data_IF_205126690966
#
_entry.id   IF_205126690966
#
_cell.length_a   1.000
_cell.length_b   1.000
_cell.length_c   1.000
_cell.angle_alpha   90.00
_cell.angle_beta   90.00
_cell.angle_gamma   90.00
#
_symmetry.space_group_name_H-M   'P 1'
#
loop_
_entity.id
_entity.type
_entity.pdbx_description
1 polymer ?
#
# COMPACT_ATOMS: atom_id res chain seq x y z
N UNK A 1 3.66 0.89 -30.80
CA UNK A 1 4.50 2.12 -31.18
C UNK A 1 3.83 2.56 -32.91
N UNK A 2 4.16 3.21 -32.87
CA UNK A 2 3.23 3.92 -34.34
C UNK A 2 4.10 3.25 -35.41
N UNK A 3 3.97 2.32 -36.46
CA UNK A 3 4.81 2.23 -37.23
C UNK A 3 6.03 3.32 -38.03
N UNK A 4 5.16 4.68 -38.34
CA UNK A 4 6.45 5.00 -38.84
C UNK A 4 7.20 5.69 -38.14
N UNK A 5 7.57 5.77 -37.06
CA UNK A 5 8.43 5.87 -36.19
C UNK A 5 9.51 4.65 -35.33
N UNK A 6 8.96 3.76 -35.78
CA UNK A 6 9.14 2.06 -34.92
C UNK A 6 10.95 1.92 -34.90
N UNK A 7 11.09 2.06 -36.00
CA UNK A 7 12.60 1.71 -36.25
C UNK A 7 13.71 2.79 -35.52
N UNK A 8 13.10 3.79 -35.34
CA UNK A 8 13.96 5.43 -35.32
C UNK A 8 13.85 5.15 -33.62
N UNK A 9 12.65 4.61 -32.68
CA UNK A 9 12.02 4.59 -31.89
C UNK A 9 13.05 3.37 -31.05
N UNK A 10 13.45 2.29 -31.81
CA UNK A 10 14.00 0.91 -31.20
C UNK A 10 15.01 1.20 -31.20
N UNK A 11 16.21 1.63 -32.57
CA UNK A 11 17.44 1.72 -32.06
C UNK A 11 17.48 3.05 -31.31
N UNK A 12 16.85 3.87 -30.56
CA UNK A 12 17.08 4.28 -29.48
C UNK A 12 17.19 3.75 -28.86
N UNK A 13 16.11 3.16 -28.21
CA UNK A 13 15.75 2.08 -27.43
C UNK A 13 16.89 1.51 -26.95
N UNK A 14 17.53 0.95 -28.01
CA UNK A 14 18.63 -0.15 -28.02
C UNK A 14 19.78 0.42 -27.40
N UNK A 15 20.25 1.90 -27.88
CA UNK A 15 20.91 2.62 -27.39
C UNK A 15 21.33 3.42 -26.20
N UNK A 16 19.86 3.63 -25.30
CA UNK A 16 19.92 4.10 -24.06
C UNK A 16 19.81 2.71 -23.31
N UNK A 17 19.41 1.66 -23.87
CA UNK A 17 19.40 0.25 -22.82
C UNK A 17 21.18 -0.02 -22.76
N UNK A 18 21.71 0.17 -23.77
CA UNK A 18 23.20 -0.11 -23.52
C UNK A 18 23.75 1.19 -22.55
N UNK A 19 23.29 1.49 -22.50
CA UNK A 19 23.96 2.86 -21.44
C UNK A 19 23.81 2.54 -19.66
N UNK A 20 22.64 1.64 -19.37
CA UNK A 20 22.32 0.89 -18.10
C UNK A 20 23.36 0.17 -17.55
N UNK A 21 24.42 0.39 -16.62
CA UNK A 21 24.57 -0.68 -16.45
C UNK A 21 24.15 -1.47 -15.22
N UNK A 22 24.19 -2.33 -14.81
CA UNK A 22 24.23 -3.28 -13.82
C UNK A 22 25.12 -2.85 -12.57
N UNK A 23 24.46 -2.71 -11.27
CA UNK A 23 24.74 -2.43 -10.30
C UNK A 23 24.53 -3.20 -8.63
N UNK A 24 25.37 -3.57 -8.24
CA UNK A 24 25.35 -3.83 -6.61
C UNK A 24 24.12 -2.61 -6.03
N UNK A 25 23.73 -3.28 -5.12
CA UNK A 25 22.47 -2.31 -4.01
C UNK A 25 23.85 -1.51 -3.12
N UNK A 26 25.09 -2.06 -3.02
CA UNK A 26 26.24 -0.99 -2.45
C UNK A 26 26.20 0.22 -2.99
N UNK A 27 26.69 0.02 -4.56
CA UNK A 27 26.81 0.95 -5.48
C UNK A 27 25.77 2.11 -5.27
N UNK A 28 24.22 1.20 -5.28
CA UNK A 28 23.31 2.52 -5.28
C UNK A 28 23.08 3.10 -4.29
N UNK A 29 23.65 2.18 -2.77
CA UNK A 29 23.23 3.48 -1.40
C UNK A 29 24.86 4.36 -1.40
N UNK A 30 25.65 4.11 -1.94
CA UNK A 30 26.89 5.10 -2.07
C UNK A 30 26.80 6.18 -2.49
N UNK A 31 26.04 6.22 -3.82
CA UNK A 31 26.30 7.07 -4.89
C UNK A 31 25.21 8.34 -4.79
N UNK A 32 23.92 8.22 -4.19
CA UNK A 32 23.07 9.62 -4.17
C UNK A 32 22.15 9.27 -5.14
N UNK A 33 21.07 9.84 -5.09
CA UNK A 33 20.02 9.96 -6.15
C UNK A 33 20.70 9.90 -7.99
N UNK A 34 21.82 11.20 -8.26
CA UNK A 34 22.10 11.92 -9.17
C UNK A 34 23.36 10.84 -9.71
N UNK A 35 24.01 9.91 -8.81
CA UNK A 35 25.10 8.99 -9.44
C UNK A 35 24.50 7.83 -9.78
N UNK A 36 23.09 7.30 -9.23
CA UNK A 36 22.87 6.07 -9.17
C UNK A 36 21.42 6.06 -10.66
N UNK A 37 20.72 7.20 -10.98
CA UNK A 37 19.97 7.48 -11.89
C UNK A 37 20.52 6.64 -12.88
N UNK A 38 19.52 5.67 -13.68
CA UNK A 38 20.10 4.76 -15.15
C UNK A 38 20.79 3.84 -14.60
N UNK A 39 20.82 3.07 -13.41
CA UNK A 39 21.73 1.62 -13.17
C UNK A 39 20.51 0.83 -12.61
N UNK A 40 20.63 -0.48 -12.99
CA UNK A 40 20.26 -1.53 -12.37
C UNK A 40 20.56 -2.72 -11.64
N UNK A 41 19.56 -3.20 -10.15
CA UNK A 41 20.12 -3.75 -9.39
C UNK A 41 20.02 -4.76 -9.85
N UNK A 42 20.14 -6.28 -9.30
CA UNK A 42 19.53 -7.33 -9.15
C UNK A 42 18.36 -7.63 -8.80
N UNK A 43 17.61 -9.35 -9.08
CA UNK A 43 16.48 -9.47 -8.97
C UNK A 43 16.27 -9.88 -7.38
N UNK A 44 15.01 -9.87 -6.48
CA UNK A 44 15.05 -9.45 -5.30
C UNK A 44 15.35 -11.44 -4.74
N UNK A 45 15.36 -12.46 -5.37
CA UNK A 45 15.38 -13.24 -4.85
C UNK A 45 15.37 -14.82 -6.16
N UNK A 46 15.86 -15.77 -5.85
CA UNK A 46 16.69 -16.61 -6.61
C UNK A 46 15.42 -17.37 -7.15
N UNK A 47 14.04 -16.91 -6.55
CA UNK A 47 12.87 -17.72 -7.03
C UNK A 47 11.94 -16.70 -8.09
N UNK A 48 12.27 -15.49 -8.03
CA UNK A 48 12.09 -14.77 -8.87
C UNK A 48 12.77 -14.65 -10.52
N UNK A 49 14.13 -14.40 -10.03
CA UNK A 49 15.01 -14.55 -11.31
C UNK A 49 15.10 -15.79 -11.93
N UNK A 50 14.61 -17.03 -11.45
CA UNK A 50 14.12 -18.22 -12.41
C UNK A 50 13.24 -18.06 -13.06
N UNK A 51 12.14 -17.61 -12.27
CA UNK A 51 10.34 -17.14 -13.21
C UNK A 51 11.12 -16.29 -14.08
N UNK A 52 11.64 -15.39 -14.03
CA UNK A 52 12.31 -14.03 -14.96
C UNK A 52 12.85 -14.95 -16.28
N UNK A 53 13.98 -15.98 -15.68
CA UNK A 53 14.75 -15.98 -16.98
C UNK A 53 13.98 -17.23 -17.54
N UNK A 54 13.46 -17.76 -16.98
CA UNK A 54 12.41 -19.21 -17.37
C UNK A 54 12.05 -18.48 -18.55
N UNK A 55 10.90 -17.38 -18.14
CA UNK A 55 10.09 -16.48 -19.12
C UNK A 55 10.57 -16.25 -20.36
N UNK A 56 12.16 -15.67 -20.30
CA UNK A 56 12.97 -14.80 -21.55
C UNK A 56 13.81 -16.12 -22.29
N UNK A 57 13.69 -17.21 -21.45
CA UNK A 57 14.43 -18.29 -22.55
C UNK A 57 13.55 -19.18 -23.24
N UNK A 58 12.53 -19.51 -22.73
CA UNK A 58 11.35 -20.06 -23.25
C UNK A 58 10.89 -18.74 -24.83
N UNK A 59 10.62 -17.58 -24.66
CA UNK A 59 10.24 -16.70 -25.65
C UNK A 59 11.96 -16.60 -26.78
N UNK A 60 12.30 -16.86 -26.13
CA UNK A 60 13.75 -16.76 -26.99
C UNK A 60 13.67 -18.33 -27.41
N UNK A 61 13.63 -19.27 -26.93
CA UNK A 61 13.27 -20.47 -27.42
C UNK A 61 11.78 -21.02 -28.53
N UNK A 62 10.99 -19.75 -28.86
CA UNK A 62 9.81 -20.00 -29.48
C UNK A 62 10.45 -19.48 -30.95
N UNK A 63 11.68 -18.62 -31.00
CA UNK A 63 11.72 -17.85 -32.05
C UNK A 63 11.61 -16.55 -31.87
N UNK A 64 11.21 -16.11 -30.96
CA UNK A 64 11.00 -14.59 -31.03
C UNK A 64 12.15 -13.49 -30.81
N UNK A 65 11.74 -12.31 -31.96
CA UNK A 65 12.99 -11.59 -31.71
C UNK A 65 13.15 -10.72 -30.81
N UNK A 66 14.60 -10.89 -30.55
CA UNK A 66 15.06 -10.13 -29.59
C UNK A 66 15.89 -8.83 -29.92
N UNK A 67 15.59 -7.64 -29.36
CA UNK A 67 16.37 -6.79 -30.13
C UNK A 67 17.57 -6.51 -29.10
N UNK A 68 17.71 -6.24 -27.75
CA UNK A 68 19.14 -6.90 -26.97
C UNK A 68 18.50 -7.35 -25.54
N UNK A 69 19.82 -7.63 -24.93
CA UNK A 69 19.88 -8.36 -23.36
C UNK A 69 18.97 -9.66 -23.61
N UNK A 70 18.66 -9.57 -23.04
CA UNK A 70 18.07 -11.80 -23.10
C UNK A 70 19.29 -12.66 -22.27
N UNK A 71 20.09 -12.10 -21.37
CA UNK A 71 21.39 -13.00 -20.49
C UNK A 71 20.83 -12.46 -19.32
N UNK A 72 21.04 -13.36 -18.17
CA UNK A 72 21.22 -13.35 -17.02
C UNK A 72 22.80 -13.79 -16.48
N UNK A 73 23.38 -13.18 -15.06
CA UNK A 73 23.98 -13.21 -14.50
C UNK A 73 24.75 -13.90 -13.20
N UNK A 74 25.55 -14.87 -12.96
CA UNK A 74 25.93 -15.17 -11.34
C UNK A 74 27.41 -14.88 -11.17
N UNK A 75 27.42 -14.61 -9.79
CA UNK A 75 26.97 -14.39 -8.36
C UNK A 75 25.63 -13.49 -8.24
N UNK A 76 24.85 -13.64 -7.81
CA UNK A 76 23.81 -12.11 -7.49
C UNK A 76 22.60 -12.88 -8.78
N UNK A 77 21.35 -12.39 -8.58
CA UNK A 77 20.18 -12.42 -9.59
C UNK A 77 20.10 -11.76 -10.71
N UNK A 78 21.25 -11.25 -11.29
CA UNK A 78 21.28 -10.41 -12.25
C UNK A 78 20.24 -10.60 -13.72
N UNK A 79 19.59 -9.74 -13.77
CA UNK A 79 18.90 -10.10 -15.47
C UNK A 79 19.33 -8.50 -16.33
N UNK A 80 19.58 -8.62 -17.36
CA UNK A 80 20.04 -7.74 -18.46
C UNK A 80 18.40 -6.53 -18.93
N UNK A 81 18.31 -5.80 -19.15
CA UNK A 81 17.20 -5.34 -19.41
C UNK A 81 17.12 -6.17 -21.23
N UNK A 82 16.20 -6.63 -21.12
CA UNK A 82 15.71 -7.44 -22.52
C UNK A 82 14.32 -7.02 -23.03
N UNK A 83 14.66 -6.54 -25.21
CA UNK A 83 13.20 -6.05 -25.66
C UNK A 83 13.14 -6.82 -26.07
N UNK A 84 11.85 -7.56 -26.78
CA UNK A 84 11.70 -7.97 -27.22
C UNK A 84 10.92 -7.10 -28.71
N UNK A 85 11.11 -7.61 -29.93
CA UNK A 85 9.79 -6.99 -30.80
C UNK A 85 9.10 -7.93 -31.69
N UNK A 86 7.69 -7.62 -31.68
CA UNK A 86 6.66 -8.02 -32.95
C UNK A 86 5.90 -9.40 -32.05
N UNK A 87 6.52 -9.47 -30.67
CA UNK A 87 5.71 -10.69 -30.53
C UNK A 87 4.26 -11.17 -30.29
N UNK A 88 4.14 -12.17 -30.73
CA UNK A 88 2.61 -12.70 -30.85
C UNK A 88 1.52 -12.32 -29.47
N UNK A 89 0.79 -11.89 -30.26
CA UNK A 89 -0.38 -10.75 -29.28
C UNK A 89 -1.19 -12.01 -28.12
N UNK A 90 -0.37 -13.49 -28.42
CA UNK A 90 -1.25 -14.23 -27.27
C UNK A 90 -0.05 -15.50 -26.50
N UNK A 91 1.04 -14.90 -26.75
CA UNK A 91 2.63 -15.48 -26.30
C UNK A 91 2.69 -14.92 -24.92
N UNK A 92 2.79 -16.00 -24.00
CA UNK A 92 3.10 -15.40 -22.67
C UNK A 92 3.55 -14.15 -22.00
N UNK A 93 4.56 -14.15 -22.74
CA UNK A 93 6.15 -12.62 -22.78
C UNK A 93 4.85 -11.44 -23.02
N UNK A 94 3.73 -11.61 -23.21
CA UNK A 94 2.84 -10.57 -24.00
C UNK A 94 1.82 -10.41 -23.06
N UNK A 95 1.26 -11.60 -22.34
CA UNK A 95 -0.16 -11.77 -21.85
C UNK A 95 0.55 -11.52 -20.06
N UNK A 96 1.37 -12.25 -20.16
CA UNK A 96 1.39 -12.64 -18.61
C UNK A 96 2.56 -11.48 -17.53
N UNK A 97 2.47 -11.41 -16.56
CA UNK A 97 3.42 -10.04 -16.19
C UNK A 97 4.53 -11.01 -15.67
N UNK A 98 5.71 -10.83 -16.29
CA UNK A 98 7.19 -10.82 -16.22
C UNK A 98 7.29 -10.69 -14.52
N UNK A 99 7.21 -9.31 -14.41
CA UNK A 99 7.88 -8.64 -13.11
C UNK A 99 9.50 -8.74 -12.94
N UNK A 100 10.30 -8.24 -14.66
CA UNK A 100 11.68 -8.25 -13.99
C UNK A 100 11.84 -7.14 -15.54
N UNK A 101 13.52 -6.82 -15.66
CA UNK A 101 13.64 -5.90 -16.63
C UNK A 101 13.57 -6.14 -18.02
N UNK A 102 12.42 -6.12 -18.44
CA UNK A 102 11.75 -6.95 -19.59
C UNK A 102 10.80 -6.47 -20.36
N UNK A 103 11.17 -5.80 -21.73
CA UNK A 103 9.71 -4.96 -22.72
C UNK A 103 9.66 -5.19 -23.58
N UNK A 104 8.36 -5.73 -24.34
CA UNK A 104 7.99 -6.17 -25.27
C UNK A 104 7.27 -5.33 -26.20
N UNK A 105 8.02 -5.00 -27.21
CA UNK A 105 7.69 -3.54 -28.46
C UNK A 105 6.89 -3.77 -29.74
N UNK A 106 5.25 -3.53 -29.92
CA UNK A 106 4.49 -4.04 -31.02
C UNK A 106 4.37 -2.54 -31.72
N UNK A 107 4.26 -3.10 -33.22
CA UNK A 107 3.99 -1.83 -34.25
C UNK A 107 2.27 -1.70 -33.99
N UNK A 108 1.63 0.10 -34.50
CA UNK A 108 0.38 0.09 -35.00
C UNK A 108 0.30 1.30 -36.07
N UNK A 109 -0.89 1.35 -36.64
CA UNK A 109 -0.73 1.96 -37.41
C UNK A 109 -1.84 3.13 -37.32
N UNK A 110 -2.61 2.20 -36.75
CA UNK A 110 -4.06 3.39 -36.10
C UNK A 110 -4.21 3.74 -34.60
N UNK A 111 -5.08 4.79 -34.48
CA UNK A 111 -5.41 4.95 -32.81
C UNK A 111 -6.72 3.86 -32.44
N UNK A 112 -6.94 3.45 -33.05
CA UNK A 112 -8.19 2.43 -32.89
C UNK A 112 -6.85 0.74 -32.33
N UNK A 113 -6.28 0.69 -33.40
CA UNK A 113 -5.56 -0.81 -33.57
C UNK A 113 -5.16 -0.83 -32.53
N UNK A 114 -3.91 0.47 -31.71
CA UNK A 114 -3.29 1.03 -30.58
C UNK A 114 -4.08 0.67 -28.88
N UNK A 115 -5.63 1.16 -29.47
CA UNK A 115 -6.20 1.00 -28.06
C UNK A 115 -6.95 -0.12 -27.60
N UNK A 116 -6.80 -0.83 -29.02
CA UNK A 116 -7.52 -2.47 -28.74
C UNK A 116 -6.50 -3.41 -28.12
N UNK A 117 -5.39 -2.96 -28.88
CA UNK A 117 -4.13 -4.03 -27.96
C UNK A 117 -3.70 -3.28 -26.72
N UNK A 118 -3.67 -2.22 -26.38
CA UNK A 118 -3.40 -1.52 -25.09
C UNK A 118 -4.70 -2.24 -23.75
N UNK A 119 -6.02 -2.35 -24.58
CA UNK A 119 -6.79 -2.77 -23.49
C UNK A 119 -7.49 -4.31 -23.83
N UNK A 120 -6.75 -4.95 -24.38
CA UNK A 120 -6.33 -6.53 -25.15
C UNK A 120 -5.41 -6.99 -23.28
N UNK A 121 -5.79 -6.82 -22.36
CA UNK A 121 -4.90 -7.59 -21.17
C UNK A 121 -6.35 -7.82 -20.07
N UNK A 122 -5.92 -8.65 -19.93
CA UNK A 122 -6.97 -9.39 -18.51
C UNK A 122 -6.73 -8.01 -16.94
N UNK A 123 -5.56 -7.30 -17.10
CA UNK A 123 -5.48 -6.45 -15.98
C UNK A 123 -5.49 -5.28 -16.41
N UNK A 124 -5.35 -4.31 -15.74
CA UNK A 124 -6.12 -2.68 -15.40
C UNK A 124 -5.29 -1.74 -14.25
N UNK A 125 -4.24 -1.69 -14.32
CA UNK A 125 -3.42 -0.83 -13.38
C UNK A 125 -3.50 0.45 -13.97
N UNK A 126 -2.45 0.52 -14.89
CA UNK A 126 -1.84 1.67 -15.70
C UNK A 126 -1.71 1.57 -16.87
N UNK A 127 -1.71 2.69 -17.54
CA UNK A 127 -1.35 3.30 -19.18
C UNK A 127 -0.58 4.33 -18.97
N UNK A 128 0.19 4.36 -20.34
CA UNK A 128 0.65 5.68 -20.47
C UNK A 128 0.31 6.01 -22.67
N UNK A 129 0.04 7.20 -22.44
CA UNK A 129 -0.26 7.69 -23.84
C UNK A 129 1.20 9.10 -24.68
N UNK A 130 2.10 8.79 -25.18
CA UNK A 130 2.68 9.68 -25.20
C UNK A 130 2.74 10.40 -26.70
N UNK A 131 1.94 12.06 -27.16
CA UNK A 131 1.92 12.43 -28.27
C UNK A 131 2.15 14.13 -28.42
N UNK A 132 2.50 14.49 -29.78
CA UNK A 132 2.22 16.20 -29.42
C UNK A 132 1.05 16.64 -29.55
N UNK A 133 0.39 16.05 -29.64
CA UNK A 133 -1.42 16.11 -30.77
C UNK A 133 -2.09 16.00 -28.83
N UNK A 134 -2.27 17.07 -28.03
CA UNK A 134 -3.29 16.92 -27.19
C UNK A 134 -4.29 16.42 -26.97
N UNK A 135 -4.95 16.67 -28.37
CA UNK A 135 -6.28 16.77 -28.44
C UNK A 135 -6.73 14.74 -28.48
N UNK A 136 -5.58 13.77 -29.06
CA UNK A 136 -5.06 12.70 -28.92
C UNK A 136 -4.81 12.33 -28.14
N UNK A 137 -3.94 12.65 -26.89
CA UNK A 137 -3.85 12.41 -25.25
C UNK A 137 -5.27 12.17 -24.90
N UNK A 138 -6.10 13.58 -24.88
CA UNK A 138 -7.43 13.24 -24.68
C UNK A 138 -8.54 12.11 -24.58
N UNK A 139 -8.80 11.69 -26.01
CA UNK A 139 -9.19 10.66 -26.69
C UNK A 139 -8.66 9.53 -26.36
N UNK A 140 -7.23 9.28 -26.05
CA UNK A 140 -6.53 7.58 -26.13
C UNK A 140 -7.10 7.68 -24.27
N UNK A 141 -6.74 8.49 -23.59
CA UNK A 141 -6.51 8.23 -22.31
C UNK A 141 -7.78 8.02 -21.40
N UNK A 142 -9.01 8.85 -22.39
CA UNK A 142 -10.40 8.10 -21.85
C UNK A 142 -11.03 6.87 -22.16
N UNK A 143 -10.19 6.71 -23.51
CA UNK A 143 -10.54 5.27 -23.78
C UNK A 143 -9.80 3.45 -23.01
N UNK A 144 -8.47 4.21 -22.44
CA UNK A 144 -7.70 3.18 -21.78
C UNK A 144 -8.46 2.75 -20.55
N UNK A 145 -8.57 0.97 -20.36
CA UNK A 145 -9.55 0.69 -19.26
C UNK A 145 -8.46 0.15 -18.43
N UNK A 146 -7.87 1.24 -17.58
CA UNK A 146 -7.33 1.25 -16.45
C UNK A 146 -7.16 2.55 -15.24
N UNK A 147 -7.12 2.16 -14.35
CA UNK A 147 -7.03 3.06 -13.30
C UNK A 147 -6.34 4.39 -13.13
N UNK A 148 -5.00 4.17 -13.87
CA UNK A 148 -4.50 5.42 -13.60
C UNK A 148 -3.85 5.60 -15.06
N UNK A 149 -3.63 6.71 -15.26
CA UNK A 149 -3.22 7.35 -17.13
C UNK A 149 -2.38 8.12 -17.40
N UNK A 150 -1.00 7.92 -17.34
CA UNK A 150 -0.12 9.18 -17.46
C UNK A 150 -0.15 9.87 -19.17
N UNK A 151 0.39 11.25 -18.99
CA UNK A 151 0.19 11.98 -20.45
C UNK A 151 1.66 12.09 -20.81
N UNK A 152 2.07 12.04 -21.34
CA UNK A 152 4.19 12.27 -22.03
C UNK A 152 4.93 12.34 -20.84
N UNK A 153 3.99 11.55 -19.96
CA UNK A 153 5.30 10.58 -19.08
C UNK A 153 4.82 9.21 -18.64
N UNK A 154 5.53 8.39 -17.62
CA UNK A 154 5.19 7.00 -16.82
C UNK A 154 5.47 7.15 -15.27
N UNK A 155 5.07 6.57 -14.87
CA UNK A 155 5.60 6.71 -13.44
C UNK A 155 5.15 7.38 -12.48
N UNK A 156 5.60 8.34 -12.73
CA UNK A 156 5.10 9.70 -11.58
C UNK A 156 3.88 8.93 -10.83
N UNK A 157 3.97 9.12 -9.40
CA UNK A 157 3.15 8.77 -8.23
C UNK A 157 3.19 9.69 -6.90
N UNK A 158 2.47 10.73 -7.06
CA UNK A 158 1.64 11.53 -5.52
C UNK A 158 0.95 10.68 -5.00
N UNK A 159 1.32 11.59 -3.62
CA UNK A 159 0.36 10.13 -2.42
C UNK A 159 -0.59 11.29 -2.63
N UNK A 160 -1.33 12.33 -2.87
CA UNK A 160 -2.19 13.30 -3.17
C UNK A 160 -3.60 12.41 -4.27
N UNK A 161 -3.17 11.73 -4.80
CA UNK A 161 -3.50 10.93 -5.66
C UNK A 161 -4.31 9.98 -5.56
N UNK A 162 -5.44 9.09 -6.46
CA UNK A 162 -5.98 7.93 -5.69
C UNK A 162 -5.04 6.93 -7.13
N UNK A 163 -4.17 5.79 -5.80
CA UNK A 163 -3.38 4.63 -6.62
C UNK A 163 -4.74 3.60 -6.74
N UNK A 164 -4.69 2.70 -7.79
CA UNK A 164 -5.47 1.19 -7.95
C UNK A 164 -6.04 1.08 -9.31
N UNK A 165 -6.30 0.10 -9.71
CA UNK A 165 -6.53 -0.61 -10.81
C UNK A 165 -8.07 -1.39 -11.02
N UNK A 166 -8.27 -1.24 -12.09
CA UNK A 166 -9.60 -1.75 -12.44
C UNK A 166 -9.64 -3.71 -12.80
N UNK A 167 -10.82 -4.27 -12.90
CA UNK A 167 -10.43 -5.98 -13.82
C UNK A 167 -9.31 -6.49 -12.34
N UNK A 168 -8.74 -7.42 -12.89
CA UNK A 168 -7.99 -8.44 -11.97
C UNK A 168 -6.87 -7.55 -11.67
N UNK A 169 -6.72 -6.77 -11.68
CA UNK A 169 -6.17 -5.87 -10.82
C UNK A 169 -7.40 -5.20 -9.52
N UNK A 170 -8.48 -5.16 -9.78
CA UNK A 170 -9.41 -4.82 -8.12
C UNK A 170 -8.40 -5.20 -7.01
N UNK A 171 -7.52 -4.17 -6.68
CA UNK A 171 -7.62 -3.44 -5.20
C UNK A 171 -8.96 -2.42 -5.64
N UNK A 172 -10.28 -2.89 -4.63
CA UNK A 172 -11.20 -2.11 -4.67
C UNK A 172 -11.14 -0.99 -4.79
N UNK A 173 -12.23 -0.35 -5.19
CA UNK A 173 -12.97 1.32 -5.53
C UNK A 173 -13.29 1.83 -4.11
N UNK A 174 -11.86 2.08 -3.40
CA UNK A 174 -11.14 2.10 -2.24
C UNK A 174 -9.45 2.41 -2.01
N UNK A 175 -9.13 3.35 -2.89
CA UNK A 175 -7.57 3.58 -3.47
C UNK A 175 -6.55 3.53 -2.49
N UNK A 176 -5.75 2.97 -2.96
CA UNK A 176 -4.25 3.45 -1.90
C UNK A 176 -3.95 4.88 -2.06
N UNK A 177 -4.97 6.07 -1.80
CA UNK A 177 -5.33 7.02 -1.45
C UNK A 177 -4.37 7.08 0.33
N UNK A 178 -2.94 7.00 -0.06
CA UNK A 178 -2.25 7.57 1.01
C UNK A 178 -2.07 8.96 1.57
N UNK A 179 -3.11 9.00 2.42
CA UNK A 179 -3.74 10.64 2.21
C UNK A 179 -3.93 11.80 1.90
N UNK A 180 -5.08 11.76 1.13
CA UNK A 180 -5.59 13.31 1.64
C UNK A 180 -6.78 13.08 1.06
N UNK A 181 -8.12 12.92 1.81
CA UNK A 181 -9.28 13.27 1.52
C UNK A 181 -9.63 14.64 2.29
N UNK A 182 -8.76 15.62 1.67
CA UNK A 182 -8.75 17.24 2.33
C UNK A 182 -7.87 16.99 4.00
N UNK A 183 -7.44 18.34 4.57
CA UNK A 183 -6.69 18.11 5.25
C UNK A 183 -7.42 17.35 6.63
N UNK A 184 -6.63 16.26 7.14
CA UNK A 184 -7.11 15.95 9.04
C UNK A 184 -8.36 14.72 8.25
N UNK A 185 -8.46 14.22 7.34
CA UNK A 185 -9.45 13.44 7.11
C UNK A 185 -8.77 11.54 6.67
N UNK A 186 -9.37 10.85 7.48
CA UNK A 186 -8.61 9.60 6.45
C UNK A 186 -9.53 9.20 5.71
N UNK A 187 -8.27 8.30 4.82
CA UNK A 187 -9.06 8.13 3.54
C UNK A 187 -10.62 6.84 4.03
N UNK A 188 -11.38 6.81 3.26
CA UNK A 188 -12.48 5.95 3.08
C UNK A 188 -12.51 4.51 3.52
N UNK A 189 -11.00 4.30 3.16
CA UNK A 189 -10.87 2.96 3.26
C UNK A 189 -10.13 2.17 4.59
N UNK A 190 -10.47 3.27 5.58
CA UNK A 190 -10.07 3.30 6.88
C UNK A 190 -11.42 3.79 8.02
N UNK A 191 -12.39 4.21 7.30
CA UNK A 191 -13.55 4.32 7.72
C UNK A 191 -14.62 2.87 7.68
N UNK A 192 -15.59 2.83 8.46
CA UNK A 192 -16.70 2.11 8.78
C UNK A 192 -18.23 2.62 8.93
N UNK A 193 -18.68 3.07 7.40
CA UNK A 193 -19.80 4.03 7.47
C UNK A 193 -21.10 3.29 8.24
N UNK A 194 -21.42 3.77 9.39
CA UNK A 194 -22.56 2.95 10.56
C UNK A 194 -23.84 4.14 9.96
N UNK A 195 -24.80 3.81 9.30
CA UNK A 195 -26.00 4.11 9.15
C UNK A 195 -26.98 4.26 10.92
N UNK A 196 -27.43 5.26 11.19
CA UNK A 196 -27.61 5.69 12.62
C UNK A 196 -29.18 6.37 12.29
N UNK A 197 -30.58 5.43 12.69
CA UNK A 197 -31.72 5.89 12.13
C UNK A 197 -32.32 5.54 13.37
N UNK A 198 -33.06 7.21 14.08
CA UNK A 198 -33.82 7.07 15.52
C UNK A 198 -34.95 6.94 15.23
N UNK A 199 -36.13 6.23 15.46
CA UNK A 199 -37.55 6.60 15.21
C UNK A 199 -38.03 7.31 16.69
N UNK A 200 -38.24 8.62 16.12
CA UNK A 200 -38.45 9.69 17.13
C UNK A 200 -39.61 9.76 17.58
N UNK A 201 -40.68 8.87 16.92
CA UNK A 201 -42.21 9.24 16.94
C UNK A 201 -42.63 8.27 18.03
N UNK A 202 -43.88 9.21 18.82
CA UNK A 202 -44.43 7.90 19.95
C UNK A 202 -45.73 7.27 19.14
N UNK A 203 -45.63 7.81 17.82
CA UNK A 203 -46.51 6.61 17.04
C UNK A 203 -46.36 5.11 16.98
N UNK A 204 -47.58 4.30 16.44
CA UNK A 204 -46.91 2.92 15.87
C UNK A 204 -46.64 3.12 14.54
N UNK A 205 -45.61 2.04 14.53
CA UNK A 205 -45.10 2.33 12.98
C UNK A 205 -46.12 1.43 11.88
N UNK A 206 -46.80 0.84 12.58
CA UNK A 206 -48.28 0.94 12.00
C UNK A 206 -47.87 -0.67 10.47
N UNK A 207 -47.03 -1.32 10.94
CA UNK A 207 -46.67 -2.07 9.61
C UNK A 207 -47.62 -3.46 9.81
N UNK A 208 -47.82 -3.79 10.55
CA UNK A 208 -49.07 -4.96 10.91
C UNK A 208 -50.57 -4.54 11.53
N UNK A 209 -50.91 -5.33 10.21
CA UNK A 209 -52.67 -4.61 10.93
C UNK A 209 -52.97 -5.12 12.38
N UNK A 210 -53.63 -4.28 13.11
CA UNK A 210 -54.29 -4.75 14.42
C UNK A 210 -55.20 -6.09 14.29
N UNK A 211 -54.64 -7.23 14.62
CA UNK A 211 -55.62 -8.09 14.26
C UNK A 211 -55.80 -8.73 15.53
N UNK A 212 -56.87 -8.76 16.25
CA UNK A 212 -57.88 -9.72 17.26
C UNK A 212 -58.08 -8.35 18.37
N UNK A 213 -59.15 -7.58 18.76
CA UNK A 213 -59.80 -7.63 19.38
C UNK A 213 -60.37 -8.97 19.86
N UNK A 214 -60.63 -9.20 21.77
CA UNK A 214 -60.99 -10.03 22.54
C UNK A 214 -59.32 -11.71 22.96
N UNK A 215 -58.92 -11.09 23.39
CA UNK A 215 -58.80 -11.93 25.25
C UNK A 215 -58.50 -10.93 26.23
N UNK A 216 -58.96 -10.16 26.82
CA UNK A 216 -59.26 -9.78 28.45
C UNK A 216 -57.78 -9.71 29.07
N UNK A 217 -56.90 -8.82 28.77
CA UNK A 217 -56.28 -7.62 29.45
C UNK A 217 -56.96 -6.51 29.59
N UNK A 218 -58.18 -6.22 29.80
CA UNK A 218 -59.08 -4.83 29.90
C UNK A 218 -57.89 -4.16 30.85
N UNK A 219 -58.71 -2.96 31.24
CA UNK A 219 -58.60 -1.13 30.49
C UNK A 219 -57.14 -0.63 31.73
N UNK A 220 -57.16 0.69 31.11
CA UNK A 220 -56.87 2.19 32.07
C UNK A 220 -55.40 1.88 32.65
N UNK A 221 -54.56 2.81 31.76
CA UNK A 221 -53.60 3.31 32.99
C UNK A 221 -54.66 4.15 34.43
N UNK A 222 -53.86 2.94 35.81
CA UNK A 222 -53.49 3.19 36.64
C UNK A 222 -52.05 3.09 36.96
N UNK A 223 -51.42 3.44 37.58
CA UNK A 223 -50.19 3.63 37.98
C UNK A 223 -50.22 2.87 39.32
N UNK A 224 -48.66 1.46 38.85
CA UNK A 224 -48.76 0.38 39.46
C UNK A 224 -48.00 1.34 40.73
N UNK A 225 -47.96 1.61 41.84
CA UNK A 225 -47.25 2.01 42.58
C UNK A 225 -45.69 1.13 43.10
N UNK A 226 -44.77 1.13 42.16
CA UNK A 226 -43.87 0.56 42.98
C UNK A 226 -42.84 0.26 41.44
N UNK A 227 -43.10 0.62 40.40
CA UNK A 227 -42.71 -0.58 39.13
C UNK A 227 -41.84 1.12 38.76
N UNK A 228 -41.25 1.78 39.52
CA UNK A 228 -40.73 3.34 39.00
C UNK A 228 -39.07 2.43 38.91
N UNK A 229 -39.01 1.83 37.60
CA UNK A 229 -37.40 1.95 36.84
C UNK A 229 -38.28 1.47 35.34
N UNK A 230 -37.50 2.10 34.26
CA UNK A 230 -37.73 1.67 33.23
C UNK A 230 -36.94 0.19 32.84
N UNK A 231 -37.67 -0.79 32.71
CA UNK A 231 -36.85 -2.03 31.87
C UNK A 231 -36.55 -1.29 30.54
N UNK A 232 -35.27 -1.19 30.28
CA UNK A 232 -34.39 -1.01 28.96
C UNK A 232 -34.11 -2.12 28.48
N UNK A 233 -35.68 -3.16 28.17
CA UNK A 233 -35.20 -3.96 27.01
C UNK A 233 -34.90 -3.61 25.69
N UNK A 234 -33.27 -4.11 25.97
CA UNK A 234 -32.47 -3.35 24.59
C UNK A 234 -33.10 -5.27 23.55
N UNK A 235 -34.25 -4.89 22.74
CA UNK A 235 -34.22 -5.57 21.52
C UNK A 235 -33.38 -5.92 20.55
N UNK A 236 -32.22 -6.76 20.69
CA UNK A 236 -31.46 -6.71 19.44
C UNK A 236 -32.15 -7.84 18.14
N UNK A 237 -32.47 -6.46 16.97
CA UNK A 237 -32.89 -7.46 16.06
C UNK A 237 -31.73 -7.50 15.44
N UNK A 238 -30.99 -8.64 14.38
CA UNK A 238 -30.55 -8.53 13.95
C UNK A 238 -31.16 -9.38 12.30
N UNK A 239 -30.93 -8.40 11.38
CA UNK A 239 -31.45 -8.83 10.25
C UNK A 239 -30.05 -9.08 8.79
N UNK A 240 -30.34 -10.55 9.02
CA UNK A 240 -29.63 -10.86 8.21
C UNK A 240 -30.02 -10.74 6.34
N UNK A 241 -30.06 -9.78 5.84
CA UNK A 241 -30.61 -9.76 4.65
C UNK A 241 -29.59 -10.66 3.76
N UNK A 242 -29.83 -11.74 3.67
CA UNK A 242 -28.69 -12.46 1.95
C UNK A 242 -29.46 -11.75 1.12
N UNK A 243 -28.52 -11.00 0.40
CA UNK A 243 -28.50 -10.66 -1.21
C UNK A 243 -27.63 -11.73 -1.52
N UNK A 244 -27.65 -12.53 -2.37
CA UNK A 244 -26.85 -13.73 -2.97
C UNK A 244 -26.64 -12.83 -4.18
N UNK A 245 -25.14 -12.22 -4.06
CA UNK A 245 -24.65 -11.75 -5.43
C UNK A 245 -24.04 -13.52 -5.82
N UNK A 246 -24.82 -13.71 -6.90
CA UNK A 246 -23.95 -15.49 -7.15
C UNK A 246 -22.91 -15.06 -7.78
N UNK A 247 -21.37 -15.33 -6.94
CA UNK A 247 -20.29 -15.67 -7.09
C UNK A 247 -19.97 -16.88 -6.30
N UNK A 248 -19.53 -18.04 -6.97
CA UNK A 248 -19.41 -19.12 -6.26
C UNK A 248 -17.74 -19.08 -5.32
N UNK A 249 -18.11 -18.96 -3.55
CA UNK A 249 -17.17 -19.36 -3.02
C UNK A 249 -17.76 -20.53 -2.66
N UNK A 250 -17.31 -21.96 -2.63
CA UNK A 250 -16.85 -22.90 -2.06
C UNK A 250 -16.01 -22.57 -0.51
N UNK A 251 -17.10 -22.66 -0.05
CA UNK A 251 -16.32 -22.48 1.69
C UNK A 251 -15.80 -24.16 1.50
N UNK A 252 -15.01 -24.72 1.73
CA UNK A 252 -14.66 -25.99 2.56
C UNK A 252 -14.82 -26.11 3.61
N UNK A 253 -15.50 -26.98 4.25
CA UNK A 253 -15.81 -26.56 5.73
C UNK A 253 -13.95 -28.11 5.90
N UNK A 254 -13.25 -27.58 6.75
CA UNK A 254 -12.20 -28.07 7.38
C UNK A 254 -12.59 -28.48 8.79
N UNK A 255 -12.68 -29.39 9.66
CA UNK A 255 -12.91 -29.79 10.49
C UNK A 255 -11.70 -28.61 11.80
N UNK A 256 -11.71 -27.64 12.45
CA UNK A 256 -11.07 -27.27 12.93
C UNK A 256 -10.65 -28.35 14.44
N UNK A 257 -9.13 -28.26 14.86
CA UNK A 257 -8.60 -29.07 15.21
C UNK A 257 -8.81 -27.97 16.97
N UNK A 258 -9.90 -28.64 18.18
CA UNK A 258 -9.93 -26.94 19.10
C UNK A 258 -8.79 -26.90 20.17
N UNK A 259 -7.67 -28.09 20.05
CA UNK A 259 -7.04 -27.88 20.93
C UNK A 259 -5.13 -26.98 19.84
N UNK A 260 -5.33 -27.10 19.07
CA UNK A 260 -4.73 -25.92 18.54
C UNK A 260 -5.30 -24.89 18.56
N UNK A 261 -6.42 -24.14 18.46
CA UNK A 261 -6.67 -22.88 18.90
C UNK A 261 -6.51 -22.64 20.41
N UNK A 262 -6.84 -23.47 21.37
CA UNK A 262 -6.83 -23.58 22.66
C UNK A 262 -5.16 -23.02 22.80
N UNK A 263 -4.13 -23.79 22.03
CA UNK A 263 -2.66 -23.33 22.51
C UNK A 263 -2.38 -22.17 22.04
N UNK A 264 -3.03 -21.76 20.69
CA UNK A 264 -2.74 -20.34 19.85
C UNK A 264 -2.90 -19.37 20.99
N UNK A 265 -3.99 -19.37 21.74
CA UNK A 265 -5.02 -18.71 22.42
C UNK A 265 -4.09 -18.19 23.66
N UNK A 266 -3.63 -19.45 24.14
CA UNK A 266 -2.89 -19.20 24.96
C UNK A 266 -1.53 -18.64 25.15
N UNK A 267 -0.95 -18.77 23.74
CA UNK A 267 0.69 -18.17 23.06
C UNK A 267 -0.08 -16.66 22.64
N UNK A 268 -0.74 -16.55 22.35
CA UNK A 268 -1.57 -15.22 22.31
C UNK A 268 -1.40 -14.05 23.61
N UNK A 269 -2.26 -14.75 24.25
CA UNK A 269 -2.43 -13.78 25.84
C UNK A 269 -0.76 -13.79 26.51
N UNK A 270 0.02 -14.84 25.89
CA UNK A 270 1.59 -14.75 26.55
C UNK A 270 2.23 -13.34 25.73
N UNK A 271 1.81 -13.47 24.39
CA UNK A 271 2.28 -12.17 24.18
C UNK A 271 1.80 -10.77 24.15
N UNK A 272 0.73 -10.78 24.28
CA UNK A 272 0.10 -9.75 24.50
C UNK A 272 0.68 -8.91 26.36
N UNK A 273 0.72 -9.80 27.07
CA UNK A 273 1.21 -8.93 28.34
C UNK A 273 2.75 -8.88 28.16
N UNK A 274 3.31 -9.05 27.12
CA UNK A 274 4.70 -8.72 26.86
C UNK A 274 4.49 -7.69 25.60
N UNK A 275 3.59 -7.15 25.33
CA UNK A 275 3.32 -6.04 24.51
C UNK A 275 3.67 -4.82 26.04
N UNK A 276 2.21 -4.66 26.32
CA UNK A 276 2.36 -3.87 27.66
C UNK A 276 3.49 -3.52 27.96
N UNK A 277 4.15 -4.57 28.47
CA UNK A 277 6.23 -3.91 29.46
C UNK A 277 6.58 -2.80 28.14
N UNK A 278 6.10 -3.29 26.38
CA UNK A 278 7.35 -2.67 25.89
C UNK A 278 6.79 -1.10 25.56
N UNK A 279 5.26 -1.02 25.59
CA UNK A 279 4.64 0.20 25.76
C UNK A 279 4.88 1.16 26.72
N UNK A 280 4.88 0.67 28.05
CA UNK A 280 5.41 1.07 29.27
C UNK A 280 7.06 1.59 29.16
N UNK A 281 7.89 0.98 28.99
CA UNK A 281 9.11 1.01 28.30
C UNK A 281 8.70 2.34 27.18
N UNK A 282 8.25 2.60 26.22
CA UNK A 282 8.24 3.59 25.03
C UNK A 282 7.93 4.86 25.95
N UNK A 283 6.55 4.85 26.37
CA UNK A 283 5.87 6.00 27.43
C UNK A 283 6.98 6.37 28.19
N UNK A 284 7.55 5.38 29.12
CA UNK A 284 8.65 6.03 29.72
C UNK A 284 9.97 6.96 29.34
N UNK A 285 10.50 6.20 28.71
CA UNK A 285 11.51 6.88 27.55
C UNK A 285 11.42 7.95 26.79
N UNK A 286 10.05 7.96 26.09
CA UNK A 286 9.56 9.20 25.74
C UNK A 286 9.60 10.17 26.13
N UNK A 287 8.81 10.28 27.56
CA UNK A 287 8.80 10.63 28.88
C UNK A 287 10.20 11.43 29.23
N UNK A 288 11.18 10.75 29.19
CA UNK A 288 12.76 11.15 29.50
C UNK A 288 13.03 12.09 28.05
N UNK A 289 13.02 11.46 26.84
CA UNK A 289 13.65 12.20 25.89
C UNK A 289 12.91 13.64 26.00
N UNK A 290 11.60 13.89 26.35
CA UNK A 290 11.12 15.29 26.21
C UNK A 290 11.71 16.10 27.11
N UNK A 291 12.11 15.69 28.42
CA UNK A 291 12.60 16.38 29.77
C UNK A 291 13.85 16.33 29.12
N UNK A 292 15.00 15.48 28.68
CA UNK A 292 15.92 16.29 28.22
C UNK A 292 15.96 16.75 26.69
N UNK A 293 15.23 16.59 26.07
CA UNK A 293 15.17 18.01 24.94
C UNK A 293 15.34 19.79 25.69
N UNK A 294 14.15 19.79 26.83
CA UNK A 294 14.25 21.01 27.77
C UNK A 294 15.11 21.43 27.81
N UNK A 295 15.82 20.58 28.79
CA UNK A 295 17.17 21.08 29.40
C UNK A 295 18.08 20.97 28.68
N UNK A 296 18.40 21.07 26.90
CA UNK A 296 19.23 20.58 26.09
C UNK A 296 18.79 22.47 25.16
N UNK A 297 17.33 22.91 24.82
CA UNK A 297 16.67 24.21 24.95
C UNK A 297 17.37 25.04 25.85
N UNK A 298 17.60 25.03 27.26
CA UNK A 298 17.72 25.65 28.00
C UNK A 298 19.33 26.23 28.23
N UNK A 299 20.44 25.24 27.64
CA UNK A 299 21.53 25.63 27.19
C UNK A 299 21.91 26.13 26.18
N UNK A 300 21.19 25.78 25.23
CA UNK A 300 21.18 26.54 23.88
C UNK A 300 20.35 27.87 23.90
N UNK A 301 19.47 28.50 24.83
CA UNK A 301 19.29 29.97 25.22
C UNK A 301 20.72 30.32 26.18
N UNK A 302 21.30 29.71 27.28
CA UNK A 302 22.41 29.47 27.99
C UNK A 302 23.63 30.30 27.18
N UNK A 303 23.27 29.65 26.25
CA UNK A 303 24.74 29.66 25.30
C UNK A 303 24.65 30.94 24.39
N UNK A 304 23.15 31.31 24.02
CA UNK A 304 22.90 32.12 23.39
C UNK A 304 23.08 33.76 23.81
N UNK A 305 22.47 33.92 25.02
CA UNK A 305 23.10 34.78 26.46
C UNK A 305 24.64 34.83 26.91
N UNK A 306 25.90 33.69 26.31
CA UNK A 306 26.72 34.00 26.93
C UNK A 306 27.68 34.42 25.65
N UNK A 307 27.27 34.85 24.50
CA UNK A 307 28.17 35.26 23.45
C UNK A 307 28.99 36.07 23.02
N UNK A 308 28.75 36.83 24.37
CA UNK A 308 29.32 37.90 24.25
C UNK A 308 31.01 38.07 26.04
N UNK A 309 30.40 36.60 26.37
CA UNK A 309 31.43 36.74 27.60
C UNK A 309 32.60 35.71 27.25
N UNK A 310 33.38 35.44 28.42
CA UNK A 310 34.62 34.94 28.29
C UNK A 310 34.91 33.56 27.52
N UNK A 311 35.83 33.22 26.82
CA UNK A 311 36.01 31.91 26.21
C UNK A 311 35.70 30.73 26.87
N UNK A 312 36.21 30.74 28.14
CA UNK A 312 35.97 29.27 28.75
C UNK A 312 34.79 29.11 29.67
N UNK A 313 33.74 30.23 29.74
CA UNK A 313 32.54 29.78 30.23
C UNK A 313 31.93 29.25 28.71
N UNK A 314 31.98 29.67 27.83
CA UNK A 314 31.48 29.28 26.57
C UNK A 314 32.13 28.33 26.17
N UNK A 315 33.13 27.35 25.98
CA UNK A 315 33.83 26.10 26.29
C UNK A 315 33.52 24.98 27.31
N UNK A 316 33.35 25.50 28.62
CA UNK A 316 31.90 24.67 29.22
C UNK A 316 31.21 24.32 29.10
N UNK A 317 30.45 25.36 28.37
CA UNK A 317 28.53 24.95 28.09
C UNK A 317 28.50 24.27 26.73
N UNK A 318 29.59 24.45 25.92
CA UNK A 318 29.72 23.53 24.71
C UNK A 318 30.12 22.19 24.64
N UNK A 319 30.81 21.73 25.89
CA UNK A 319 31.33 20.33 25.99
C UNK A 319 29.68 19.97 27.21
N UNK A 320 28.81 20.35 28.07
CA UNK A 320 28.17 19.91 28.69
C UNK A 320 26.75 19.79 27.39
N UNK A 321 26.56 20.80 26.20
CA UNK A 321 25.50 20.40 25.08
C UNK A 321 26.25 19.58 24.68
N UNK A 322 27.23 19.49 23.92
CA UNK A 322 27.70 17.75 23.07
C UNK A 322 26.97 16.84 24.13
N UNK A 323 27.70 16.65 25.32
CA UNK A 323 27.10 15.59 25.94
C UNK A 323 25.59 14.88 26.37
N UNK A 324 25.04 16.10 26.75
CA UNK A 324 23.68 16.15 26.56
C UNK A 324 23.01 15.38 25.28
N UNK A 325 23.27 16.19 24.39
CA UNK A 325 22.62 15.79 23.17
C UNK A 325 23.68 14.20 22.58
N UNK A 326 24.34 13.83 22.86
CA UNK A 326 24.87 12.44 22.86
C UNK A 326 24.07 11.54 23.70
N UNK A 327 23.78 11.84 24.73
CA UNK A 327 22.78 11.26 25.58
C UNK A 327 21.24 11.24 24.96
N UNK A 328 21.04 12.06 24.57
CA UNK A 328 19.72 12.46 23.79
C UNK A 328 19.47 11.07 22.65
N UNK A 329 20.63 11.40 21.78
CA UNK A 329 20.43 10.67 20.35
C UNK A 329 20.28 9.34 20.73
N UNK A 330 21.49 8.41 21.86
CA UNK A 330 21.12 7.46 22.30
C UNK A 330 19.33 6.69 23.05
N UNK A 331 19.04 7.91 23.28
CA UNK A 331 17.69 6.85 23.57
C UNK A 331 16.63 7.53 22.53
N UNK A 332 16.78 8.06 21.23
CA UNK A 332 16.00 8.46 20.46
C UNK A 332 15.99 6.85 19.48
N UNK A 333 17.62 6.78 19.28
CA UNK A 333 17.74 5.03 18.73
C UNK A 333 17.64 4.14 19.29
N UNK A 334 17.33 4.08 20.97
CA UNK A 334 16.68 3.25 21.76
C UNK A 334 14.72 3.22 21.16
N UNK A 335 14.32 3.83 21.07
CA UNK A 335 12.91 4.37 21.24
C UNK A 335 12.60 4.05 19.48
N UNK A 336 13.11 4.69 18.43
CA UNK A 336 13.38 4.03 17.18
C UNK A 336 13.12 2.26 17.08
N UNK A 337 14.32 1.54 17.97
CA UNK A 337 14.34 0.02 18.09
C UNK A 337 13.06 -0.20 18.96
N UNK A 338 12.34 -0.09 19.67
CA UNK A 338 11.38 -0.15 20.70
C UNK A 338 9.95 -0.07 19.37
N UNK A 339 9.63 0.91 18.66
CA UNK A 339 9.00 1.20 17.19
C UNK A 339 9.14 0.25 16.69
N UNK A 340 10.20 -0.33 15.89
CA UNK A 340 10.68 -1.42 14.84
C UNK A 340 9.94 -2.22 15.15
N UNK A 341 10.23 -3.04 16.88
CA UNK A 341 10.09 -3.69 17.14
C UNK A 341 8.28 -4.34 17.38
N UNK A 342 7.63 -3.39 17.73
CA UNK A 342 5.76 -2.75 17.71
C UNK A 342 5.59 -3.26 16.45
N UNK A 343 5.72 -2.32 15.26
CA UNK A 343 5.96 -2.50 13.63
C UNK A 343 6.04 -4.09 13.62
N UNK A 344 6.92 -4.39 13.93
CA UNK A 344 6.97 -6.33 13.47
C UNK A 344 6.25 -6.89 13.84
N UNK A 345 5.79 -6.47 15.13
CA UNK A 345 4.60 -7.49 16.33
C UNK A 345 3.48 -7.17 15.31
N UNK A 346 2.91 -5.64 15.01
CA UNK A 346 1.35 -5.57 13.80
C UNK A 346 1.39 -6.58 12.71
N UNK A 347 2.78 -6.06 12.09
CA UNK A 347 3.02 -6.85 10.90
C UNK A 347 2.53 -8.76 10.57
N UNK A 348 3.52 -9.26 12.20
CA UNK A 348 3.28 -10.84 12.39
C UNK A 348 1.55 -11.27 12.44
N UNK A 349 1.06 -10.08 13.46
CA UNK A 349 0.04 -10.56 14.33
C UNK A 349 -1.71 -9.87 13.42
N UNK A 350 -1.14 -8.90 12.15
CA UNK A 350 -2.44 -8.49 11.76
C UNK A 350 -2.56 -8.67 10.20
N UNK A 351 -1.20 -8.67 9.74
CA UNK A 351 -0.88 -8.48 8.03
C UNK A 351 -0.61 -10.30 7.52
N UNK A 352 -0.36 -10.74 8.79
CA UNK A 352 0.08 -12.16 8.22
C UNK A 352 -1.27 -13.21 8.84
N UNK A 353 -2.44 -13.33 7.30
CA UNK A 353 -3.52 -14.18 7.67
C UNK A 353 -3.37 -15.64 7.99
N UNK A 354 -4.13 -16.13 9.35
CA UNK A 354 -4.21 -17.29 9.87
C UNK A 354 -4.59 -18.16 9.13
#
# INVERSE_FOLDING_TARGET
IHNSIKEKFLARVQKEISKVPLCTPQELLEGGLEKTSGRLGPMISKKQFEKVTGMVDRAKASGFSVLCGGNSRTPGYYVEPTVFVDVPTDSEIWTEEVFGPVLCVRGFDTEGEALNEANNTRFGLAAAVMSGDPARCERVMRKFRCGIVWVNCSQPCFTQLPWGGVRRMQVSVGSMAFLHVAPGQLAPGYLEPKQVVQYVTKKPFGWYSPRFEDSKLAPDTAALPGLAEPVHCIQFIFVNAGATVAGERRDQDVPLDEALQRQKLKDLKKVDKNMGVVQDMYHQLHGEVVKQQDTIDAVDEQMEQAKDSTGKVVEELQETHHSKKKNFWRKVACISILLLILIVWILVFFVIPS
#
